data_IF_207484313497
#
_entry.id   IF_207484313497
#
_cell.length_a   1.000
_cell.length_b   1.000
_cell.length_c   1.000
_cell.angle_alpha   90.00
_cell.angle_beta   90.00
_cell.angle_gamma   90.00
#
_symmetry.space_group_name_H-M   'P 1'
#
loop_
_entity.id
_entity.type
_entity.pdbx_description
1 polymer ?
#
# COMPACT_ATOMS: atom_id res chain seq x y z
N UNK A 1 -18.64 -0.68 -2.32
CA UNK A 1 -17.55 -0.59 -1.52
C UNK A 1 -16.79 0.89 -2.32
N UNK A 2 -16.27 1.96 -1.31
CA UNK A 2 -15.33 3.06 -2.05
C UNK A 2 -14.29 2.18 -2.65
N UNK A 3 -13.53 2.25 -4.13
CA UNK A 3 -12.18 1.47 -4.73
C UNK A 3 -11.59 2.69 -5.36
N UNK A 4 -10.17 2.70 -5.31
CA UNK A 4 -9.25 3.54 -5.80
C UNK A 4 -8.42 2.80 -6.54
N UNK A 5 -7.66 3.46 -7.85
CA UNK A 5 -7.14 3.21 -9.13
C UNK A 5 -5.65 3.29 -8.69
N UNK A 6 -4.63 2.50 -9.48
CA UNK A 6 -3.39 2.62 -10.01
C UNK A 6 -3.06 3.97 -9.48
N UNK A 7 -3.58 4.44 -10.79
CA UNK A 7 -3.58 5.65 -11.06
C UNK A 7 -3.80 6.90 -9.75
N UNK A 8 -4.99 6.65 -8.92
CA UNK A 8 -5.33 7.40 -7.97
C UNK A 8 -4.45 7.31 -7.03
N UNK A 9 -3.27 6.18 -6.94
CA UNK A 9 -2.22 5.82 -6.06
C UNK A 9 -1.05 6.88 -5.74
N UNK A 10 -0.34 7.01 -6.79
CA UNK A 10 0.77 7.57 -7.10
C UNK A 10 0.88 9.02 -7.90
N UNK A 11 -0.29 9.76 -8.16
CA UNK A 11 -0.16 10.99 -8.52
C UNK A 11 0.68 11.06 -10.15
N UNK A 12 2.08 10.19 -10.45
CA UNK A 12 2.46 10.49 -11.59
C UNK A 12 2.49 9.23 -12.55
N UNK A 13 1.87 9.88 -14.11
CA UNK A 13 1.56 8.86 -14.83
C UNK A 13 2.31 8.31 -15.82
N UNK A 14 3.54 8.54 -15.11
CA UNK A 14 4.83 7.88 -16.10
C UNK A 14 5.49 6.63 -15.47
N UNK A 15 4.92 5.80 -14.48
CA UNK A 15 4.57 4.79 -13.52
C UNK A 15 4.07 4.20 -15.26
N UNK A 16 3.04 4.39 -15.57
CA UNK A 16 2.21 3.39 -16.68
C UNK A 16 2.68 3.35 -18.04
N UNK A 17 3.85 4.00 -18.46
CA UNK A 17 4.58 3.78 -19.62
C UNK A 17 5.57 2.99 -19.76
N UNK A 18 5.80 2.27 -18.78
CA UNK A 18 6.86 1.59 -18.64
C UNK A 18 6.70 -0.22 -19.11
N UNK A 19 7.86 -0.44 -19.63
CA UNK A 19 7.63 -2.49 -19.80
C UNK A 19 6.90 -3.42 -19.06
N UNK A 20 7.33 -2.91 -17.65
CA UNK A 20 6.69 -3.64 -16.75
C UNK A 20 6.88 -2.77 -15.37
N UNK A 21 5.68 -1.99 -15.71
CA UNK A 21 4.92 -1.04 -14.36
C UNK A 21 4.55 -2.01 -13.14
N UNK A 22 3.98 -3.44 -13.14
CA UNK A 22 4.20 -4.29 -11.93
C UNK A 22 5.77 -4.45 -11.22
N UNK A 23 6.70 -4.18 -11.98
CA UNK A 23 7.93 -3.97 -11.47
C UNK A 23 7.97 -3.19 -10.21
N UNK A 24 8.27 -2.16 -11.70
CA UNK A 24 8.23 -0.60 -11.15
C UNK A 24 7.77 -0.07 -9.35
N UNK A 25 6.25 -0.75 -9.16
CA UNK A 25 5.90 -0.43 -8.04
C UNK A 25 6.43 -1.09 -6.80
N UNK A 26 7.00 -2.37 -6.84
CA UNK A 26 7.82 -2.85 -6.37
C UNK A 26 9.16 -2.82 -5.61
N UNK A 27 9.61 -1.84 -6.86
CA UNK A 27 11.32 -1.35 -6.71
C UNK A 27 11.23 0.37 -6.70
N UNK A 28 10.26 0.79 -6.86
CA UNK A 28 10.12 2.16 -6.36
C UNK A 28 9.72 2.63 -5.51
N UNK A 29 10.45 2.36 -4.24
CA UNK A 29 9.98 2.96 -2.94
C UNK A 29 10.05 4.18 -2.76
N UNK A 30 10.10 4.73 -3.93
CA UNK A 30 10.95 6.43 -3.48
C UNK A 30 9.26 7.36 -4.07
N UNK A 31 8.06 6.64 -4.84
CA UNK A 31 7.17 7.51 -5.37
C UNK A 31 6.29 7.99 -3.99
N UNK A 32 5.86 9.74 -4.26
CA UNK A 32 5.35 9.89 -3.23
C UNK A 32 3.08 9.49 -3.13
N UNK A 33 2.70 8.68 -2.16
CA UNK A 33 1.29 7.73 -2.34
C UNK A 33 0.42 9.35 -1.98
N UNK A 34 0.05 9.02 -2.70
CA UNK A 34 -1.38 9.84 -2.81
C UNK A 34 -1.83 10.59 -1.18
N UNK A 35 -2.04 11.61 -0.16
CA UNK A 35 -2.46 11.57 0.92
C UNK A 35 -4.09 11.33 0.96
N UNK A 36 -4.82 11.00 -0.07
CA UNK A 36 -6.18 10.99 0.37
C UNK A 36 -6.18 9.57 0.72
N UNK A 37 -5.21 8.80 0.10
CA UNK A 37 -5.75 7.45 -0.19
C UNK A 37 -4.89 6.99 1.35
N UNK A 38 -3.86 7.41 2.14
CA UNK A 38 -3.34 7.51 3.05
C UNK A 38 -4.61 7.97 4.46
N UNK A 39 -4.90 8.77 4.19
CA UNK A 39 -6.09 9.44 5.32
C UNK A 39 -7.23 8.01 5.22
N UNK A 40 -7.81 7.75 4.11
CA UNK A 40 -9.21 7.07 3.93
C UNK A 40 -8.48 5.54 4.93
N UNK A 41 -7.38 5.17 4.60
CA UNK A 41 -6.78 3.78 5.56
C UNK A 41 -6.16 4.02 6.62
N UNK A 42 -6.07 5.21 6.98
CA UNK A 42 -5.75 5.40 8.72
C UNK A 42 -7.62 5.46 9.45
N UNK A 43 -8.39 5.99 8.60
CA UNK A 43 -9.82 6.23 8.67
C UNK A 43 -10.47 5.10 8.69
N UNK A 44 -10.24 3.96 8.50
CA UNK A 44 -10.97 2.55 8.22
C UNK A 44 -10.18 1.76 8.68
N UNK A 45 -9.11 1.71 9.71
CA UNK A 45 -8.25 0.54 9.98
C UNK A 45 -7.93 1.00 11.79
N UNK A 46 -8.21 2.49 11.41
CA UNK A 46 -7.96 3.13 12.93
C UNK A 46 -6.23 2.84 13.06
N UNK A 47 -5.25 2.53 12.37
CA UNK A 47 -3.92 2.69 12.37
C UNK A 47 -3.53 3.90 11.91
N UNK A 48 -2.33 4.41 12.59
CA UNK A 48 -1.87 5.82 11.76
C UNK A 48 -0.36 5.38 10.69
N UNK A 49 -0.69 6.50 9.76
CA UNK A 49 0.53 6.87 8.82
C UNK A 49 1.62 6.98 9.41
N UNK A 50 3.03 6.61 9.36
CA UNK A 50 4.24 7.13 9.62
C UNK A 50 5.03 7.10 8.44
N UNK A 51 5.26 8.32 8.12
CA UNK A 51 6.02 8.35 6.55
C UNK A 51 7.78 9.18 7.02
N UNK A 52 8.11 8.92 8.11
CA UNK A 52 9.91 8.74 8.53
C UNK A 52 9.61 7.99 9.94
N UNK A 53 10.38 6.67 9.72
CA UNK A 53 11.44 6.14 10.81
C UNK A 53 12.19 7.27 11.49
N UNK A 54 11.23 8.12 12.69
CA UNK A 54 12.01 9.07 13.13
C UNK A 54 12.84 8.49 14.11
N UNK A 55 14.06 9.01 14.51
CA UNK A 55 15.50 8.39 15.05
C UNK A 55 15.10 8.60 16.88
N UNK A 56 14.04 7.59 17.18
CA UNK A 56 13.84 8.33 18.42
C UNK A 56 12.14 7.27 19.14
N UNK A 57 11.37 7.20 18.19
CA UNK A 57 10.14 6.37 17.84
C UNK A 57 10.48 4.24 17.60
N UNK A 58 11.01 4.28 19.35
CA UNK A 58 11.38 3.01 19.32
C UNK A 58 9.98 1.64 18.92
N UNK A 59 9.33 1.98 18.37
CA UNK A 59 7.72 1.42 18.01
C UNK A 59 7.88 0.93 16.86
N UNK A 60 8.77 -0.02 16.31
CA UNK A 60 9.38 -1.06 15.45
C UNK A 60 8.35 -2.10 15.48
N UNK A 61 7.50 -2.07 16.46
CA UNK A 61 6.67 -3.31 16.78
C UNK A 61 5.81 -3.97 15.16
N UNK A 62 5.36 -2.81 14.44
CA UNK A 62 5.08 -3.39 13.09
C UNK A 62 6.32 -4.05 12.37
N UNK A 63 7.15 -4.19 12.67
CA UNK A 63 8.18 -4.75 11.41
C UNK A 63 8.48 -6.31 11.65
N UNK A 64 8.13 -6.15 13.51
CA UNK A 64 8.28 -7.73 14.16
C UNK A 64 6.88 -8.25 13.54
N UNK A 65 7.56 -9.40 12.67
CA UNK A 65 6.69 -10.78 12.13
C UNK A 65 6.18 -11.45 13.16
N UNK A 66 6.90 -11.69 14.25
CA UNK A 66 5.88 -12.20 15.44
C UNK A 66 5.06 -11.52 16.08
N UNK A 67 4.42 -9.84 15.72
CA UNK A 67 4.05 -9.37 16.35
C UNK A 67 2.40 -9.60 15.73
N UNK A 68 1.66 -9.79 16.73
CA UNK A 68 -0.10 -10.08 16.38
C UNK A 68 -0.71 -8.87 15.50
N UNK A 69 -1.66 -8.74 15.02
CA UNK A 69 -1.92 -7.73 13.93
C UNK A 69 -2.26 -6.80 14.41
N UNK A 70 -3.16 -6.99 16.01
CA UNK A 70 -4.07 -6.22 16.99
C UNK A 70 -2.99 -5.61 17.63
N UNK A 71 -1.91 -5.65 17.67
CA UNK A 71 -0.70 -4.72 18.67
C UNK A 71 -0.87 -3.74 17.30
N UNK A 72 -0.13 -3.82 16.62
CA UNK A 72 0.33 -2.75 15.03
C UNK A 72 -0.54 -1.23 15.27
N UNK A 73 -0.01 -0.30 15.56
CA UNK A 73 -0.71 0.75 15.33
C UNK A 73 -0.17 1.98 14.80
N UNK A 74 0.57 1.72 13.79
CA UNK A 74 1.20 2.36 12.71
C UNK A 74 1.21 1.34 11.31
N UNK A 75 1.42 2.13 10.27
CA UNK A 75 1.47 1.75 9.18
C UNK A 75 2.64 2.24 8.35
N UNK A 76 3.48 2.27 7.47
CA UNK A 76 4.27 3.05 6.76
C UNK A 76 3.74 2.47 5.31
N UNK A 77 4.56 3.20 4.39
CA UNK A 77 4.37 3.63 2.49
C UNK A 77 4.67 2.24 2.29
N UNK A 78 5.30 1.21 2.74
CA UNK A 78 5.79 -0.09 2.52
C UNK A 78 4.62 -0.91 2.84
N UNK A 79 3.65 -1.01 4.03
CA UNK A 79 2.54 -1.53 4.31
C UNK A 79 1.25 -1.13 3.17
N UNK A 80 1.39 -0.17 2.84
CA UNK A 80 0.78 0.32 1.90
C UNK A 80 0.74 -0.87 0.30
N UNK A 81 1.94 -0.36 0.00
CA UNK A 81 2.51 -1.11 -1.49
C UNK A 81 1.90 -2.84 -1.38
N UNK A 82 2.37 -3.03 0.09
CA UNK A 82 2.43 -4.82 0.85
C UNK A 82 0.92 -5.04 0.11
N UNK A 83 0.04 -4.41 0.60
CA UNK A 83 -1.04 -4.33 0.48
C UNK A 83 -1.92 -4.25 -0.79
N UNK A 84 -1.23 -3.45 -1.40
CA UNK A 84 -1.54 -3.56 -2.61
C UNK A 84 -1.02 -4.72 -3.85
N UNK A 85 -0.02 -5.01 -3.65
CA UNK A 85 0.48 -6.51 -3.80
C UNK A 85 -0.16 -7.41 -3.80
N UNK A 86 -0.85 -7.97 -2.30
CA UNK A 86 -1.50 -8.97 -2.59
C UNK A 86 -2.83 -8.82 -2.88
N UNK A 87 -3.26 -8.03 -3.30
CA UNK A 87 -4.83 -7.44 -4.30
C UNK A 87 -4.49 -7.43 -5.42
N UNK A 88 -3.17 -7.36 -5.79
CA UNK A 88 -3.00 -7.40 -7.40
C UNK A 88 -2.53 -8.81 -7.87
N UNK A 89 -2.08 -9.53 -7.19
CA UNK A 89 -1.81 -11.03 -7.35
C UNK A 89 -3.31 -11.70 -6.73
N UNK A 90 -4.02 -11.58 -6.07
CA UNK A 90 -5.55 -12.21 -6.37
C UNK A 90 -6.23 -11.59 -7.08
N UNK A 91 -5.82 -10.57 -7.70
CA UNK A 91 -6.21 -10.65 -9.71
C UNK A 91 -6.06 -11.38 -9.99
N UNK A 92 -5.28 -12.54 -10.21
CA UNK A 92 -4.42 -12.99 -11.34
C UNK A 92 -3.26 -12.05 -12.34
N UNK A 93 -3.05 -10.98 -11.72
CA UNK A 93 -2.20 -9.65 -11.91
C UNK A 93 -1.12 -10.12 -12.43
N UNK A 94 -0.07 -10.05 -13.35
CA UNK A 94 1.08 -10.91 -13.55
C UNK A 94 2.14 -9.70 -13.90
N UNK A 95 3.34 -9.70 -13.45
CA UNK A 95 4.21 -8.82 -14.10
C UNK A 95 4.47 -8.42 -15.89
N UNK A 96 3.53 -9.31 -16.69
CA UNK A 96 3.27 -9.23 -17.76
C UNK A 96 2.36 -7.99 -17.96
N UNK A 97 1.43 -7.70 -17.20
CA UNK A 97 -0.06 -6.99 -17.55
C UNK A 97 0.66 -5.16 -17.48
N UNK A 98 0.51 -4.74 -18.62
CA UNK A 98 1.08 -3.80 -19.44
C UNK A 98 -0.12 -2.71 -19.24
N UNK A 99 -1.37 -2.53 -19.04
CA UNK A 99 -2.35 -1.21 -18.47
C UNK A 99 -2.69 -1.83 -16.91
N UNK A 100 -2.31 -1.02 -16.14
CA UNK A 100 -2.47 -0.92 -14.42
C UNK A 100 -2.78 -0.19 -14.09
N UNK A 101 -3.05 0.92 -14.80
CA UNK A 101 -3.56 2.57 -14.62
C UNK A 101 -5.24 1.90 -13.79
N UNK A 102 -6.17 1.49 -14.68
CA UNK A 102 -7.49 1.80 -14.15
C UNK A 102 -7.44 0.32 -13.48
N UNK A 103 -7.13 -0.57 -12.52
CA UNK A 103 -7.27 -1.59 -12.00
C UNK A 103 -7.92 -1.17 -11.01
N UNK A 104 -8.79 -1.48 -10.45
CA UNK A 104 -9.65 -1.21 -9.18
C UNK A 104 -9.17 -1.96 -8.30
N UNK A 105 -8.51 -1.04 -6.79
CA UNK A 105 -7.97 -1.42 -5.63
C UNK A 105 -9.60 -1.25 -4.46
N UNK A 106 -9.51 -2.09 -3.63
CA UNK A 106 -10.49 -1.77 -2.59
C UNK A 106 -9.23 -1.15 -1.19
N UNK A 107 -10.28 -0.67 -0.32
CA UNK A 107 -9.32 -0.27 0.64
C UNK A 107 -9.61 -1.36 1.54
N UNK A 108 -9.04 -1.27 2.44
CA UNK A 108 -9.17 -2.49 3.79
C UNK A 108 -10.06 -1.72 4.71
N UNK A 109 -11.39 -3.09 5.06
CA UNK A 109 -12.40 -2.39 5.72
C UNK A 109 -12.11 -2.97 7.03
N UNK A 110 -10.86 -2.67 7.56
CA UNK A 110 -10.40 -2.82 9.28
C UNK A 110 -9.03 -2.85 9.13
N UNK A 111 -8.03 -3.73 10.65
CA UNK A 111 -6.86 -3.22 10.57
C UNK A 111 -6.16 -4.61 9.95
N UNK A 112 -7.48 -5.91 10.41
CA UNK A 112 -7.01 -7.00 9.90
C UNK A 112 -6.64 -7.38 8.79
N UNK A 113 -7.99 -7.16 8.02
CA UNK A 113 -7.63 -6.88 6.42
C UNK A 113 -6.33 -6.03 5.84
N UNK A 114 -6.11 -5.32 6.29
CA UNK A 114 -4.66 -4.30 6.09
C UNK A 114 -3.52 -5.19 6.09
N UNK A 115 -3.77 -5.89 7.10
CA UNK A 115 -2.83 -6.96 7.56
C UNK A 115 -2.58 -8.16 6.93
N UNK A 116 -3.47 -8.43 5.73
CA UNK A 116 -3.58 -9.91 5.32
C UNK A 116 -2.77 -10.23 4.42
N UNK A 117 -1.56 -10.91 4.43
CA UNK A 117 -0.45 -10.92 2.90
C UNK A 117 -0.62 -12.32 2.37
#
# INVERSE_FOLDING_TARGET
>A
MKHFTIADLFQDTRLFDMEQPFLFLSVNRNLPINPAIVQNIEQRTGLRYQNKISDGEVCFAHLNAELRNEYKQTFTKQDILDYIYHQLNSQKLTKETKDISDIFLSYPRNADEFWER
#
